data_IF_856514008839
#
_entry.id   IF_856514008839
#
_cell.length_a   1.000
_cell.length_b   1.000
_cell.length_c   1.000
_cell.angle_alpha   90.00
_cell.angle_beta   90.00
_cell.angle_gamma   90.00
#
_symmetry.space_group_name_H-M   'P 1'
#
loop_
_entity.id
_entity.type
_entity.pdbx_description
1 polymer ?
#
# COMPACT_ATOMS: atom_id res chain seq x y z
N UNK A 1 31.46 41.67 29.89
CA UNK A 1 31.26 40.44 30.36
C UNK A 1 29.72 40.25 29.65
N UNK A 2 29.77 39.53 28.82
CA UNK A 2 28.54 38.92 28.06
C UNK A 2 28.95 37.11 28.07
N UNK A 3 27.52 36.34 29.08
CA UNK A 3 27.39 35.13 28.80
C UNK A 3 26.61 35.10 27.70
N UNK A 4 26.84 34.21 26.78
CA UNK A 4 25.75 33.69 26.45
C UNK A 4 25.45 32.13 26.41
N UNK A 5 24.33 32.76 27.09
CA UNK A 5 23.34 31.50 27.26
C UNK A 5 23.22 30.10 26.01
N UNK A 6 24.00 28.86 26.15
CA UNK A 6 24.02 28.35 25.69
C UNK A 6 22.94 27.43 26.12
N UNK A 7 21.65 27.58 24.88
CA UNK A 7 20.71 26.94 25.04
C UNK A 7 20.78 25.48 24.50
N UNK A 8 20.98 24.58 26.04
CA UNK A 8 20.75 23.36 25.77
C UNK A 8 19.72 22.64 24.93
N UNK A 9 19.55 22.44 23.58
CA UNK A 9 18.32 21.66 23.56
C UNK A 9 18.15 20.30 23.52
N UNK A 10 17.67 20.36 25.02
CA UNK A 10 16.89 18.55 25.80
C UNK A 10 16.31 17.68 24.45
N UNK A 11 17.12 16.72 24.03
CA UNK A 11 16.04 15.49 23.78
C UNK A 11 15.94 15.32 22.02
N UNK A 12 17.06 15.77 21.30
CA UNK A 12 16.24 15.08 20.18
C UNK A 12 17.08 13.89 20.11
N UNK A 13 15.88 12.68 20.25
CA UNK A 13 16.08 11.32 20.10
C UNK A 13 17.01 10.82 18.91
N UNK A 14 17.95 10.25 19.04
CA UNK A 14 19.08 10.29 17.44
C UNK A 14 17.91 8.86 16.70
N UNK A 15 17.40 9.63 16.59
CA UNK A 15 16.17 8.67 15.01
C UNK A 15 16.86 8.05 14.69
N UNK A 16 17.04 6.90 14.50
CA UNK A 16 17.53 6.07 13.44
C UNK A 16 16.64 5.86 11.83
N UNK A 17 16.33 6.18 11.08
CA UNK A 17 15.80 6.15 9.76
C UNK A 17 15.54 4.72 9.84
N UNK A 18 16.56 4.22 9.18
CA UNK A 18 17.01 2.88 8.93
C UNK A 18 15.80 1.92 10.04
N UNK A 19 16.12 2.02 11.43
CA UNK A 19 15.39 1.18 12.46
C UNK A 19 14.26 1.52 12.33
N UNK A 20 13.57 2.61 11.99
CA UNK A 20 12.21 3.37 11.55
C UNK A 20 11.45 2.31 10.17
N UNK A 21 12.25 2.61 9.50
CA UNK A 21 11.95 2.06 8.51
C UNK A 21 11.61 0.14 8.10
N UNK A 22 12.62 -0.44 9.08
CA UNK A 22 12.49 -2.04 9.31
C UNK A 22 11.01 -2.28 10.05
N UNK A 23 11.63 -1.54 11.11
CA UNK A 23 10.39 -2.21 12.07
C UNK A 23 8.67 -1.31 11.40
N UNK A 24 8.65 -0.36 10.81
CA UNK A 24 7.72 0.23 10.01
C UNK A 24 7.06 -0.63 8.84
N UNK A 25 8.06 -1.30 8.48
CA UNK A 25 7.70 -2.73 7.22
C UNK A 25 7.10 -3.80 7.76
N UNK A 26 7.70 -4.22 9.09
CA UNK A 26 7.50 -5.23 10.12
C UNK A 26 5.76 -5.31 10.27
N UNK A 27 5.86 -4.04 10.76
CA UNK A 27 4.25 -3.73 10.84
C UNK A 27 3.10 -3.28 10.30
N UNK A 28 3.62 -3.30 9.22
CA UNK A 28 3.15 -3.43 7.64
C UNK A 28 2.29 -5.16 7.37
N UNK A 29 3.47 -5.83 7.83
CA UNK A 29 3.48 -7.26 7.12
C UNK A 29 2.73 -7.79 8.41
N UNK A 30 2.39 -7.32 9.74
CA UNK A 30 1.31 -7.74 10.76
C UNK A 30 0.35 -7.44 10.76
N UNK A 31 -0.38 -6.56 9.80
CA UNK A 31 -1.25 -5.59 9.76
C UNK A 31 -1.53 -5.27 10.81
N UNK A 32 -0.60 -4.41 10.88
CA UNK A 32 -1.08 -2.88 11.89
C UNK A 32 -0.26 -1.48 11.23
N UNK A 33 -1.11 -1.33 10.06
CA UNK A 33 -1.01 -0.11 9.51
C UNK A 33 -0.98 0.99 9.82
N UNK A 34 -1.58 1.60 10.96
CA UNK A 34 -1.61 2.60 12.03
C UNK A 34 -0.41 3.00 12.38
N UNK A 35 0.04 2.12 13.26
CA UNK A 35 1.44 1.75 13.76
C UNK A 35 2.75 1.85 12.77
N UNK A 36 2.34 0.99 11.43
CA UNK A 36 3.82 1.24 10.76
C UNK A 36 3.63 2.90 10.11
N UNK A 37 2.83 3.48 9.96
CA UNK A 37 2.36 4.59 9.21
C UNK A 37 3.11 5.60 9.85
N UNK A 38 3.08 5.55 11.08
CA UNK A 38 4.07 6.57 12.10
C UNK A 38 5.70 6.32 12.20
N UNK A 39 5.94 4.80 12.04
CA UNK A 39 6.77 4.72 11.64
C UNK A 39 8.08 5.49 10.62
N UNK A 40 6.98 4.71 9.45
CA UNK A 40 7.04 4.81 7.79
C UNK A 40 7.48 6.11 7.66
N UNK A 41 6.55 7.07 8.17
CA UNK A 41 6.54 8.53 8.26
C UNK A 41 7.82 9.23 9.01
N UNK A 42 8.12 8.64 9.93
CA UNK A 42 9.71 9.41 10.33
C UNK A 42 10.93 8.81 9.95
N UNK A 43 10.75 7.68 8.79
CA UNK A 43 11.84 7.44 8.14
C UNK A 43 11.85 8.57 7.08
N UNK A 44 10.21 8.53 6.44
CA UNK A 44 10.85 9.34 5.33
C UNK A 44 10.70 11.04 5.72
N UNK A 45 10.70 11.72 6.73
CA UNK A 45 11.02 12.56 7.37
C UNK A 45 12.59 13.09 7.26
N UNK A 46 12.96 12.15 7.68
CA UNK A 46 14.74 12.14 7.41
C UNK A 46 15.23 12.12 6.36
N UNK A 47 14.74 11.32 5.38
CA UNK A 47 15.15 11.22 3.89
C UNK A 47 14.37 11.22 3.07
N UNK A 48 13.47 12.55 2.42
CA UNK A 48 12.38 12.57 2.06
C UNK A 48 12.26 12.25 0.78
N UNK A 49 13.67 11.71 -0.13
CA UNK A 49 14.17 11.52 -1.49
C UNK A 49 14.69 9.62 -1.76
N UNK A 50 14.61 9.42 -0.40
CA UNK A 50 14.55 8.22 -0.58
C UNK A 50 13.39 7.03 -0.97
N UNK A 51 13.80 6.24 -2.09
CA UNK A 51 12.70 5.71 -2.71
C UNK A 51 11.97 4.11 -1.71
N UNK A 52 12.37 4.25 -0.94
CA UNK A 52 12.10 2.86 -0.09
C UNK A 52 11.31 3.45 0.88
N UNK A 53 11.31 4.24 1.26
CA UNK A 53 10.38 5.49 2.58
C UNK A 53 9.11 5.73 2.03
N UNK A 54 9.27 6.33 0.63
CA UNK A 54 8.26 7.23 -0.45
C UNK A 54 7.55 5.73 0.00
N UNK A 55 8.02 4.77 -1.49
CA UNK A 55 6.82 3.46 -1.31
C UNK A 55 6.40 2.56 -0.24
N UNK A 56 6.93 2.65 0.63
CA UNK A 56 6.26 2.01 2.03
C UNK A 56 5.46 3.00 2.63
N UNK A 57 5.79 4.42 2.73
CA UNK A 57 5.17 5.65 3.33
C UNK A 57 3.81 5.27 2.87
N UNK A 58 3.38 5.42 1.68
CA UNK A 58 2.30 5.81 0.50
C UNK A 58 1.62 4.39 0.68
N UNK A 59 2.26 3.00 0.73
CA UNK A 59 1.45 1.82 1.05
C UNK A 59 0.82 1.60 2.09
N UNK A 60 1.52 2.18 3.62
CA UNK A 60 0.80 2.66 5.11
C UNK A 60 -0.03 3.51 4.59
N UNK A 61 0.10 4.95 3.81
CA UNK A 61 -0.73 5.78 3.82
C UNK A 61 -2.26 5.03 3.27
N UNK A 62 -1.82 4.20 2.40
CA UNK A 62 -3.08 3.52 1.71
C UNK A 62 -3.79 2.63 2.68
N UNK A 63 -3.42 1.83 3.08
CA UNK A 63 -3.87 0.70 4.21
C UNK A 63 -4.44 1.27 5.37
N UNK A 64 -3.80 2.61 5.95
CA UNK A 64 -4.09 3.22 7.35
C UNK A 64 -5.51 4.36 7.11
N UNK A 65 -5.38 4.84 6.23
CA UNK A 65 -5.73 6.25 6.24
C UNK A 65 -6.99 6.44 4.87
N UNK A 66 -6.42 5.21 3.69
CA UNK A 66 -7.05 5.01 2.69
C UNK A 66 -7.09 6.92 1.69
N UNK A 67 -5.89 7.47 2.02
CA UNK A 67 -5.70 8.82 1.58
C UNK A 67 -4.61 8.39 -0.48
N UNK A 68 -5.95 8.01 -1.31
CA UNK A 68 -5.57 7.07 -2.57
C UNK A 68 -4.53 8.01 -3.41
N UNK A 69 -4.61 9.13 -3.26
CA UNK A 69 -4.39 10.02 -4.49
C UNK A 69 -2.48 10.17 -4.07
N UNK A 70 -2.53 10.86 -2.39
CA UNK A 70 -1.14 10.60 -1.88
C UNK A 70 -0.45 9.52 -2.09
N UNK A 71 -1.26 8.19 -1.72
CA UNK A 71 -0.60 7.43 -1.42
C UNK A 71 0.31 6.39 -2.88
N UNK A 72 -0.81 6.73 -3.91
CA UNK A 72 -0.49 6.31 -5.40
C UNK A 72 0.90 7.34 -6.35
N UNK A 73 0.54 8.57 -5.52
CA UNK A 73 1.55 9.53 -5.80
C UNK A 73 3.38 9.24 -5.42
N UNK A 74 2.88 9.34 -4.11
CA UNK A 74 4.27 8.37 -3.44
C UNK A 74 5.03 7.37 -3.82
N UNK A 75 4.23 6.18 -3.98
CA UNK A 75 4.85 4.85 -4.52
C UNK A 75 4.59 5.51 -6.09
N UNK A 76 4.39 5.87 -7.27
CA UNK A 76 4.87 6.44 -8.38
C UNK A 76 6.33 6.87 -8.24
N UNK A 77 6.28 7.88 -7.78
CA UNK A 77 7.46 9.10 -7.89
C UNK A 77 8.66 7.64 -7.10
N UNK A 78 8.47 6.94 -6.24
CA UNK A 78 9.34 5.57 -5.80
C UNK A 78 9.75 4.61 -7.25
N UNK A 79 8.91 4.50 -7.71
CA UNK A 79 9.18 3.62 -9.33
C UNK A 79 9.89 4.53 -10.24
N UNK A 80 9.42 5.57 -10.39
CA UNK A 80 10.11 6.46 -11.20
C UNK A 80 11.84 6.50 -10.65
N UNK A 81 11.86 7.13 -9.34
CA UNK A 81 13.24 7.14 -8.99
C UNK A 81 14.14 5.95 -8.81
N UNK A 82 13.60 4.45 -9.19
CA UNK A 82 13.80 3.38 -9.14
C UNK A 82 13.31 2.15 -9.44
N UNK A 83 13.29 2.49 -11.28
CA UNK A 83 12.45 1.72 -11.89
C UNK A 83 12.83 0.22 -11.63
N UNK A 84 14.28 -0.18 -10.86
CA UNK A 84 14.64 -1.81 -10.77
C UNK A 84 14.36 -2.82 -9.61
N UNK A 85 13.29 -1.78 -9.06
CA UNK A 85 12.73 -2.35 -7.83
C UNK A 85 11.68 -2.79 -8.01
N UNK A 86 11.70 -4.17 -7.43
CA UNK A 86 10.10 -5.16 -7.95
C UNK A 86 9.04 -4.75 -7.16
N UNK A 87 9.48 -4.19 -5.62
CA UNK A 87 8.52 -4.14 -4.53
C UNK A 87 8.21 -2.87 -4.68
N UNK A 88 8.25 -1.71 -5.32
CA UNK A 88 7.49 -0.58 -5.60
C UNK A 88 6.43 -0.56 -6.21
N UNK A 89 6.34 -1.73 -7.45
CA UNK A 89 5.06 -2.17 -8.31
C UNK A 89 4.36 -2.78 -7.72
N UNK A 90 5.08 -3.67 -6.85
CA UNK A 90 4.39 -4.18 -5.49
C UNK A 90 2.86 -3.55 -5.01
N UNK A 91 3.83 -2.60 -4.22
CA UNK A 91 3.36 -1.60 -3.78
C UNK A 91 2.37 -0.96 -4.27
N UNK A 92 2.37 -0.29 -5.60
CA UNK A 92 1.76 0.76 -6.31
C UNK A 92 0.52 -0.06 -6.57
N UNK A 93 0.90 -1.29 -7.06
CA UNK A 93 -0.25 -2.42 -7.73
C UNK A 93 -1.10 -2.59 -6.57
N UNK A 94 -1.34 -2.41 -5.08
CA UNK A 94 -1.42 -3.12 -3.77
C UNK A 94 -2.61 -1.69 -3.60
N UNK A 95 -1.85 -0.65 -3.89
CA UNK A 95 -2.77 1.01 -3.68
C UNK A 95 -3.51 1.03 -4.65
N UNK A 96 -3.48 0.57 -5.75
CA UNK A 96 -4.66 1.03 -7.12
C UNK A 96 -5.71 0.28 -7.00
N UNK A 97 -4.77 -1.35 -6.76
CA UNK A 97 -6.09 -2.46 -6.49
C UNK A 97 -7.02 -2.03 -4.93
N UNK A 98 -6.48 -1.32 -3.91
CA UNK A 98 -7.64 -0.73 -3.23
C UNK A 98 -8.52 0.40 -3.02
N UNK A 99 -7.18 1.11 -4.16
CA UNK A 99 -8.36 2.60 -4.44
C UNK A 99 -9.40 1.70 -5.27
N UNK A 100 -9.72 0.51 -6.01
CA UNK A 100 -10.54 0.34 -6.91
C UNK A 100 -10.04 0.82 -8.43
N UNK A 101 -8.65 1.28 -8.69
CA UNK A 101 -8.38 1.60 -10.19
C UNK A 101 -8.08 -0.19 -10.18
N UNK A 102 -8.55 -1.06 -10.59
CA UNK A 102 -7.74 -2.25 -10.94
C UNK A 102 -7.27 -2.38 -12.16
N UNK A 103 -7.55 -1.51 -13.33
CA UNK A 103 -6.91 -1.67 -14.62
C UNK A 103 -5.58 -1.05 -14.49
N UNK A 104 -5.33 0.07 -13.66
CA UNK A 104 -3.89 0.39 -13.70
C UNK A 104 -3.00 -0.52 -12.63
N UNK A 105 -3.94 -1.03 -11.94
CA UNK A 105 -2.94 -2.02 -10.53
C UNK A 105 -2.40 -3.11 -11.64
N UNK A 106 -3.39 -3.45 -12.49
CA UNK A 106 -3.00 -4.91 -13.67
C UNK A 106 -1.90 -4.29 -14.20
N UNK A 107 -2.20 -2.91 -14.76
CA UNK A 107 -0.93 -2.35 -16.35
C UNK A 107 0.64 -2.11 -15.24
N UNK A 108 0.71 -1.78 -13.97
CA UNK A 108 1.80 -1.73 -13.31
C UNK A 108 2.40 -2.96 -13.08
N UNK A 109 1.38 -3.89 -12.51
CA UNK A 109 1.87 -5.26 -12.57
C UNK A 109 2.10 -6.12 -13.66
N UNK A 110 1.82 -5.59 -15.05
CA UNK A 110 2.55 -6.06 -15.98
C UNK A 110 3.70 -5.28 -17.06
N UNK A 111 3.58 -4.11 -16.39
CA UNK A 111 5.13 -3.62 -16.40
C UNK A 111 6.23 -4.05 -15.92
N UNK A 112 5.80 -4.37 -14.37
CA UNK A 112 6.73 -5.15 -13.68
C UNK A 112 7.40 -6.74 -13.97
N UNK A 113 6.38 -7.46 -15.01
CA UNK A 113 6.75 -8.73 -15.42
C UNK A 113 7.62 -8.49 -17.13
N UNK A 114 7.07 -7.55 -17.64
CA UNK A 114 8.35 -6.97 -18.55
C UNK A 114 9.51 -6.96 -18.33
N UNK A 115 9.61 -6.08 -16.99
CA UNK A 115 11.03 -5.76 -17.00
C UNK A 115 11.58 -6.54 -15.71
N UNK A 116 11.42 -7.62 -14.94
CA UNK A 116 11.56 -8.55 -14.32
C UNK A 116 11.50 -10.33 -14.66
N UNK A 117 10.70 -10.13 -15.56
CA UNK A 117 10.39 -11.72 -15.87
C UNK A 117 9.17 -12.34 -14.99
N UNK A 118 9.04 -13.49 -15.06
CA UNK A 118 8.01 -13.98 -14.37
C UNK A 118 8.58 -14.33 -12.92
N UNK A 119 8.04 -13.44 -11.94
CA UNK A 119 7.88 -14.03 -10.82
C UNK A 119 7.42 -13.96 -9.76
N UNK A 120 7.00 -15.38 -8.85
CA UNK A 120 6.01 -15.82 -8.02
C UNK A 120 5.02 -14.28 -7.05
N UNK A 121 5.94 -13.53 -6.89
CA UNK A 121 4.92 -12.61 -6.41
C UNK A 121 4.28 -11.58 -6.78
N UNK A 122 5.08 -11.21 -7.89
CA UNK A 122 3.92 -10.60 -9.39
C UNK A 122 2.62 -11.04 -9.73
N UNK A 123 3.15 -12.57 -10.12
CA UNK A 123 1.93 -13.63 -9.93
C UNK A 123 0.61 -13.48 -9.45
N UNK A 124 1.36 -13.52 -8.30
CA UNK A 124 0.50 -13.67 -6.69
C UNK A 124 -0.47 -12.35 -6.69
N UNK A 125 0.11 -11.48 -6.95
CA UNK A 125 -0.65 -9.94 -7.26
C UNK A 125 -0.96 -9.81 -7.93
N UNK A 126 -0.63 -10.30 -9.36
CA UNK A 126 -1.90 -10.21 -10.58
C UNK A 126 -3.17 -11.10 -10.51
N UNK A 127 -2.93 -12.11 -9.45
CA UNK A 127 -4.02 -13.21 -9.55
C UNK A 127 -4.90 -12.40 -7.93
N UNK A 128 -4.42 -11.89 -7.09
CA UNK A 128 -5.12 -11.51 -6.34
C UNK A 128 -6.00 -9.88 -6.61
N UNK A 129 -5.51 -9.03 -7.91
CA UNK A 129 -6.45 -8.36 -8.45
C UNK A 129 -6.97 -9.24 -9.32
N UNK A 130 -7.06 -9.91 -10.15
CA UNK A 130 -7.72 -10.32 -11.08
C UNK A 130 -8.80 -10.99 -10.50
N UNK A 131 -8.64 -12.10 -9.84
CA UNK A 131 -10.29 -12.73 -8.96
C UNK A 131 -10.77 -11.70 -8.22
N UNK A 132 -10.63 -10.19 -7.87
CA UNK A 132 -11.10 -9.61 -7.06
C UNK A 132 -12.36 -9.47 -8.01
N UNK A 133 -13.78 -9.51 -7.70
CA UNK A 133 -14.84 -9.16 -7.96
C UNK A 133 -14.94 -7.71 -8.36
N UNK A 134 -15.86 -7.18 -8.98
CA UNK A 134 -16.34 -6.08 -9.34
C UNK A 134 -17.19 -5.41 -8.07
N UNK A 135 -17.57 -4.28 -7.70
CA UNK A 135 -18.68 -4.59 -6.75
C UNK A 135 -20.12 -4.54 -7.24
N UNK A 136 -20.93 -4.61 -6.94
CA UNK A 136 -22.26 -5.27 -7.24
C UNK A 136 -23.10 -4.02 -7.78
N UNK A 137 -22.54 -2.83 -7.13
CA UNK A 137 -23.05 -1.64 -7.37
C UNK A 137 -22.02 -0.56 -7.62
N UNK A 138 -21.72 0.29 -8.34
CA UNK A 138 -20.86 0.42 -9.26
C UNK A 138 -20.21 2.26 -8.87
N UNK A 139 -21.90 2.37 -8.71
CA UNK A 139 -22.02 4.15 -7.62
C UNK A 139 -21.45 4.17 -6.29
N UNK A 140 -21.38 2.84 -5.30
CA UNK A 140 -21.14 2.64 -4.43
C UNK A 140 -20.13 2.07 -4.14
N UNK A 141 -18.82 2.66 -3.19
CA UNK A 141 -17.48 1.72 -3.00
C UNK A 141 -17.70 0.46 -2.28
N UNK A 142 -16.52 -0.01 -2.36
CA UNK A 142 -16.86 -1.79 -1.80
C UNK A 142 -17.28 -1.66 -0.52
N UNK A 143 -16.94 -0.76 0.12
CA UNK A 143 -17.15 -0.02 2.11
C UNK A 143 -18.71 0.07 2.53
N UNK A 144 -19.08 0.45 0.77
CA UNK A 144 -20.68 0.89 1.40
C UNK A 144 -21.77 -0.32 1.82
N UNK A 145 -22.06 -0.13 2.90
CA UNK A 145 -23.02 -1.41 3.20
C UNK A 145 -23.86 -2.16 2.51
N UNK A 146 -24.59 -1.30 1.21
CA UNK A 146 -25.27 -1.93 0.42
C UNK A 146 -24.66 -2.99 -0.39
N UNK A 147 -23.37 -2.55 -1.30
CA UNK A 147 -22.21 -3.27 -1.36
C UNK A 147 -21.68 -4.79 -0.89
N UNK A 148 -21.64 -4.60 0.57
CA UNK A 148 -21.51 -5.63 1.44
C UNK A 148 -22.24 -6.46 1.75
N UNK A 149 -23.47 -6.21 2.02
CA UNK A 149 -24.95 -6.98 1.77
C UNK A 149 -25.21 -7.54 0.66
N UNK A 150 -25.03 -7.08 -0.83
CA UNK A 150 -25.37 -7.88 -1.69
C UNK A 150 -24.30 -8.89 -2.20
N UNK A 151 -23.13 -8.21 -1.86
CA UNK A 151 -21.92 -9.00 -2.00
C UNK A 151 -22.22 -10.69 -1.05
N UNK A 152 -22.78 -10.15 -0.06
CA UNK A 152 -23.47 -11.64 0.90
C UNK A 152 -23.83 -12.51 0.05
N UNK A 153 -24.93 -11.94 0.02
CA UNK A 153 -26.16 -12.43 -0.93
C UNK A 153 -25.98 -13.37 -1.79
N UNK A 154 -25.08 -12.64 -2.99
CA UNK A 154 -24.19 -12.96 -4.01
C UNK A 154 -24.18 -14.45 -3.80
N UNK A 155 -22.77 -14.47 -3.09
CA UNK A 155 -22.29 -15.70 -2.54
C UNK A 155 -23.00 -16.67 -1.90
N UNK A 156 -23.98 -16.41 -1.05
CA UNK A 156 -25.33 -17.51 -0.78
C UNK A 156 -25.52 -18.15 -1.70
N UNK A 157 -26.37 -17.22 -3.00
CA UNK A 157 -27.04 -17.75 -3.71
C UNK A 157 -26.40 -18.67 -4.95
N UNK A 158 -24.77 -18.16 -5.03
CA UNK A 158 -24.11 -19.27 -5.82
C UNK A 158 -23.67 -20.39 -4.72
N UNK A 159 -23.80 -20.55 -3.90
CA UNK A 159 -23.14 -21.77 -2.77
C UNK A 159 -24.28 -22.86 -2.77
N UNK A 160 -25.95 -22.28 -3.08
CA UNK A 160 -27.18 -22.95 -3.67
C UNK A 160 -26.82 -23.70 -5.01
N UNK A 161 -26.70 -22.84 -5.90
CA UNK A 161 -26.60 -23.23 -7.10
C UNK A 161 -25.38 -24.31 -7.49
N UNK A 162 -24.50 -24.42 -7.15
CA UNK A 162 -23.31 -25.52 -6.97
C UNK A 162 -23.69 -26.56 -6.33
N UNK A 163 -24.86 -26.20 -4.98
CA UNK A 163 -24.96 -27.51 -4.73
C UNK A 163 -25.45 -28.80 -5.30
N UNK A 164 -26.80 -27.82 -5.78
CA UNK A 164 -27.87 -28.60 -6.71
C UNK A 164 -27.37 -29.31 -8.00
N UNK A 165 -26.09 -28.94 -8.58
CA UNK A 165 -25.53 -29.32 -9.45
C UNK A 165 -24.92 -30.40 -9.72
N UNK A 166 -24.65 -31.24 -8.29
CA UNK A 166 -23.82 -32.87 -8.17
C UNK A 166 -25.25 -33.56 -7.69
#
# INVERSE_FOLDING_TARGET
MNIVSAKQTEGAVDINPMTEFREGVELLKNEYPQKALAKLRRAYECDKHNPYFMSFLGLSIARAQRKWDLASELCETAVQLKPKEIQFYLNLGEVYAASGMRERALDKLDDAVQLFGEDARLRQARSKVQNRRSPILPFFGRTHLLNRELGKLRHGALKYLVKDAK
#
